data_IF_722713022876
#
_entry.id   IF_722713022876
#
_cell.length_a   1.000
_cell.length_b   1.000
_cell.length_c   1.000
_cell.angle_alpha   90.00
_cell.angle_beta   90.00
_cell.angle_gamma   90.00
#
_symmetry.space_group_name_H-M   'P 1'
#
loop_
_entity.id
_entity.type
_entity.pdbx_description
1 polymer ?
#
# COMPACT_ATOMS: atom_id res chain seq x y z
N UNK A 1 20.63 0.84 -9.97
CA UNK A 1 20.02 1.39 -8.33
C UNK A 1 21.30 0.55 -7.46
N UNK A 2 22.63 2.22 -6.93
CA UNK A 2 23.01 1.67 -5.97
C UNK A 2 22.59 1.74 -4.99
N UNK A 3 22.71 0.11 -4.14
CA UNK A 3 22.25 -0.38 -2.60
C UNK A 3 23.33 0.60 -1.97
N UNK A 4 22.54 1.71 -0.99
CA UNK A 4 23.50 2.25 -0.19
C UNK A 4 23.85 1.64 0.93
N UNK A 5 25.23 1.27 1.14
CA UNK A 5 25.56 0.23 2.58
C UNK A 5 25.20 0.86 3.57
N UNK A 6 24.25 2.00 3.38
CA UNK A 6 22.91 2.02 4.47
C UNK A 6 22.14 0.94 4.41
N UNK A 7 21.30 1.16 3.45
CA UNK A 7 20.37 -0.16 3.41
C UNK A 7 20.69 -1.49 3.51
N UNK A 8 21.73 -1.76 3.35
CA UNK A 8 22.42 -3.18 3.73
C UNK A 8 22.36 -3.68 5.19
N UNK A 9 23.16 -2.66 5.81
CA UNK A 9 22.79 -2.14 7.23
C UNK A 9 21.49 -2.28 7.63
N UNK A 10 20.30 -1.44 7.39
CA UNK A 10 19.13 -1.74 8.02
C UNK A 10 18.84 -3.15 7.16
N UNK A 11 18.96 -3.86 6.16
CA UNK A 11 18.33 -4.99 6.28
C UNK A 11 18.65 -6.06 6.79
N UNK A 12 20.02 -6.22 7.31
CA UNK A 12 20.85 -6.73 8.35
C UNK A 12 20.34 -7.13 9.61
N UNK A 13 20.10 -5.32 10.05
CA UNK A 13 19.61 -5.08 11.46
C UNK A 13 18.44 -5.77 11.64
N UNK A 14 17.34 -5.35 10.78
CA UNK A 14 16.13 -5.52 10.94
C UNK A 14 15.38 -7.17 10.87
N UNK A 15 16.14 -7.93 10.06
CA UNK A 15 16.32 -8.98 9.64
C UNK A 15 16.84 -9.75 10.72
N UNK A 16 18.00 -9.56 11.31
CA UNK A 16 18.40 -10.51 12.83
C UNK A 16 17.11 -10.16 13.75
N UNK A 17 16.59 -9.10 13.94
CA UNK A 17 15.92 -8.61 14.85
C UNK A 17 14.40 -9.39 14.74
N UNK A 18 13.97 -9.27 13.55
CA UNK A 18 12.47 -9.99 13.07
C UNK A 18 12.24 -11.23 13.13
N UNK A 19 13.90 -11.83 13.10
CA UNK A 19 13.61 -13.38 12.82
C UNK A 19 13.84 -13.71 14.20
N UNK A 20 14.79 -13.29 14.83
CA UNK A 20 14.95 -13.52 16.44
C UNK A 20 13.53 -13.59 17.31
N UNK A 21 12.53 -11.98 16.81
CA UNK A 21 11.19 -12.04 17.28
C UNK A 21 10.51 -12.91 16.95
N UNK A 22 10.28 -13.60 15.85
CA UNK A 22 9.53 -14.49 15.31
C UNK A 22 9.63 -16.01 16.05
N UNK A 23 10.98 -16.29 16.23
CA UNK A 23 11.36 -17.39 17.06
C UNK A 23 11.00 -17.67 18.80
N UNK A 24 11.21 -16.46 19.27
CA UNK A 24 11.02 -15.98 20.37
C UNK A 24 9.23 -15.81 20.81
N UNK A 25 8.30 -15.39 19.31
CA UNK A 25 6.70 -15.42 19.79
C UNK A 25 6.39 -16.85 18.98
N UNK A 26 7.17 -17.54 18.12
CA UNK A 26 6.41 -18.97 18.04
C UNK A 26 6.69 -20.02 19.30
N UNK A 27 7.79 -20.00 20.09
CA UNK A 27 7.87 -20.68 21.25
C UNK A 27 7.19 -20.20 22.24
N UNK A 28 6.85 -18.91 22.03
CA UNK A 28 6.12 -18.74 23.43
C UNK A 28 4.35 -18.70 23.39
N UNK A 29 4.01 -18.65 22.04
CA UNK A 29 2.65 -18.70 21.45
C UNK A 29 2.33 -19.19 20.19
N UNK A 30 2.54 -21.27 20.47
CA UNK A 30 2.87 -22.10 19.60
C UNK A 30 1.41 -22.10 18.83
N UNK A 31 0.37 -21.98 19.46
CA UNK A 31 -0.84 -21.81 18.69
C UNK A 31 -1.33 -20.33 17.91
N UNK A 32 -2.45 -20.30 17.26
CA UNK A 32 -2.77 -19.47 16.41
C UNK A 32 -3.07 -18.31 17.21
N UNK A 33 -3.23 -17.13 17.29
CA UNK A 33 -3.39 -16.06 18.41
C UNK A 33 -4.21 -15.00 18.01
N UNK A 34 -5.55 -14.96 18.51
CA UNK A 34 -6.81 -14.38 17.88
C UNK A 34 -7.27 -14.20 16.41
N UNK A 35 -6.66 -13.37 16.02
CA UNK A 35 -7.67 -13.75 14.04
C UNK A 35 -6.65 -14.57 13.22
N UNK A 36 -5.74 -14.96 13.60
CA UNK A 36 -4.27 -15.89 13.18
C UNK A 36 -4.98 -17.64 13.20
N UNK A 37 -6.33 -17.17 14.09
CA UNK A 37 -6.92 -18.53 13.43
C UNK A 37 -7.83 -18.60 12.31
N UNK A 38 -8.87 -17.45 12.16
CA UNK A 38 -9.38 -17.41 10.63
C UNK A 38 -8.24 -17.49 9.67
N UNK A 39 -7.05 -16.23 9.96
CA UNK A 39 -6.31 -16.43 8.60
C UNK A 39 -5.48 -17.94 8.24
N UNK A 40 -5.25 -18.40 9.26
CA UNK A 40 -4.60 -20.21 8.81
C UNK A 40 -5.75 -20.56 8.13
N UNK A 41 -6.90 -20.84 8.98
CA UNK A 41 -7.80 -21.56 8.61
C UNK A 41 -7.94 -21.01 6.93
N UNK A 42 -8.07 -20.02 6.36
CA UNK A 42 -8.62 -19.34 5.26
C UNK A 42 -7.47 -19.75 4.23
N UNK A 43 -6.11 -19.77 4.56
CA UNK A 43 -4.70 -20.14 4.10
C UNK A 43 -4.57 -21.92 3.53
N UNK A 44 -5.04 -22.54 4.68
CA UNK A 44 -5.69 -23.41 4.33
C UNK A 44 -6.16 -24.56 3.40
N UNK A 45 -7.44 -23.47 3.58
CA UNK A 45 -8.79 -23.58 2.94
C UNK A 45 -8.16 -23.73 1.35
N UNK A 46 -7.75 -22.43 0.84
CA UNK A 46 -6.79 -21.94 -0.38
C UNK A 46 -6.04 -22.75 -0.58
N UNK A 47 -4.87 -23.70 -0.14
CA UNK A 47 -3.78 -24.33 0.17
C UNK A 47 -4.55 -25.88 -0.62
N UNK A 48 -5.65 -26.32 0.31
CA UNK A 48 -5.87 -27.73 0.37
C UNK A 48 -7.21 -27.23 -1.22
N UNK A 49 -7.28 -26.75 -2.06
CA UNK A 49 -8.11 -26.53 -3.53
C UNK A 49 -6.61 -27.00 -4.15
N UNK A 50 -6.40 -27.99 -4.26
CA UNK A 50 -5.26 -28.29 -4.79
C UNK A 50 -6.07 -28.75 -6.31
N UNK A 51 -7.15 -28.71 -7.02
CA UNK A 51 -7.75 -28.94 -8.27
C UNK A 51 -8.36 -27.63 -8.70
N UNK A 52 -8.23 -26.61 -8.94
CA UNK A 52 -8.36 -25.31 -9.58
C UNK A 52 -7.28 -25.03 -10.03
N UNK A 53 -6.89 -25.73 -11.82
CA UNK A 53 -6.15 -25.63 -12.64
C UNK A 53 -6.90 -23.59 -12.95
N UNK A 54 -5.74 -22.71 -12.36
CA UNK A 54 -6.10 -21.57 -12.92
C UNK A 54 -5.75 -21.50 -14.17
N UNK A 55 -6.48 -22.25 -15.69
CA UNK A 55 -6.53 -22.28 -16.48
C UNK A 55 -6.92 -20.92 -17.50
N UNK A 56 -7.92 -19.93 -16.75
CA UNK A 56 -8.44 -18.88 -17.25
C UNK A 56 -8.24 -17.80 -16.24
N UNK A 57 -8.58 -16.64 -16.62
CA UNK A 57 -8.89 -15.35 -16.14
C UNK A 57 -10.53 -15.54 -15.49
N UNK A 58 -11.51 -15.99 -16.37
CA UNK A 58 -12.70 -16.42 -16.25
C UNK A 58 -12.62 -17.36 -14.41
N UNK A 59 -11.74 -18.25 -14.15
CA UNK A 59 -11.59 -18.92 -12.50
C UNK A 59 -10.84 -18.73 -12.07
N UNK A 60 -10.03 -17.49 -12.36
CA UNK A 60 -9.47 -16.34 -11.19
C UNK A 60 -10.86 -15.79 -10.95
N UNK A 61 -11.10 -14.72 -11.49
CA UNK A 61 -12.41 -13.89 -11.37
C UNK A 61 -13.62 -15.08 -10.32
N UNK A 62 -13.82 -16.14 -10.81
CA UNK A 62 -14.70 -16.64 -10.05
C UNK A 62 -14.31 -17.27 -8.45
N UNK A 63 -13.25 -17.61 -8.33
CA UNK A 63 -11.96 -17.86 -6.94
C UNK A 63 -11.75 -16.85 -6.12
N UNK A 64 -12.37 -15.24 -6.67
CA UNK A 64 -11.83 -14.25 -6.02
C UNK A 64 -13.28 -13.86 -5.45
N UNK A 65 -14.45 -13.99 -6.41
CA UNK A 65 -15.59 -13.49 -6.21
C UNK A 65 -16.81 -14.38 -6.09
N UNK A 66 -17.10 -16.03 -6.18
CA UNK A 66 -17.79 -16.81 -6.15
C UNK A 66 -17.77 -17.65 -4.76
N UNK A 67 -19.04 -18.18 -3.99
CA UNK A 67 -18.54 -19.23 -3.35
C UNK A 67 -18.64 -20.53 -3.48
N UNK A 68 -17.91 -21.35 -3.27
CA UNK A 68 -17.40 -21.55 -1.54
C UNK A 68 -15.97 -20.88 -1.20
N UNK A 69 -15.31 -20.00 -2.42
CA UNK A 69 -14.20 -20.00 -2.12
C UNK A 69 -13.87 -18.62 -1.00
N UNK A 70 -14.75 -17.81 -1.07
CA UNK A 70 -15.20 -17.16 0.47
C UNK A 70 -16.33 -17.51 1.34
N UNK A 71 -15.54 -18.49 2.07
CA UNK A 71 -16.88 -18.86 3.17
C UNK A 71 -17.62 -17.22 3.79
N UNK A 72 -18.97 -17.53 3.23
CA UNK A 72 -19.86 -16.38 3.55
C UNK A 72 -19.71 -15.90 4.82
N UNK A 73 -19.27 -16.44 5.72
CA UNK A 73 -18.63 -16.02 7.35
C UNK A 73 -17.39 -14.99 7.18
N UNK A 74 -16.54 -15.36 6.16
CA UNK A 74 -15.26 -14.80 5.88
C UNK A 74 -15.43 -13.30 5.20
N UNK A 75 -14.86 -12.38 5.79
CA UNK A 75 -14.88 -10.56 5.53
C UNK A 75 -13.70 -10.60 4.86
N UNK A 76 -12.40 -11.12 4.97
CA UNK A 76 -11.02 -10.54 4.54
C UNK A 76 -11.01 -11.09 3.38
N UNK A 77 -10.34 -9.86 2.52
CA UNK A 77 -10.14 -10.17 0.84
C UNK A 77 -9.12 -11.21 0.88
N UNK A 78 -9.65 -11.83 -0.21
CA UNK A 78 -8.46 -13.28 -0.34
C UNK A 78 -7.53 -13.12 -0.99
N UNK A 79 -6.69 -11.74 -1.30
CA UNK A 79 -5.58 -12.06 -2.35
C UNK A 79 -4.63 -12.10 -1.40
N UNK A 80 -4.76 -12.02 0.12
CA UNK A 80 -3.14 -11.99 0.88
C UNK A 80 -2.93 -14.25 1.02
N UNK A 81 -4.45 -14.16 1.02
CA UNK A 81 -4.49 -16.01 1.28
C UNK A 81 -4.00 -16.73 0.44
N UNK A 82 -4.59 -16.12 -0.82
CA UNK A 82 -4.27 -16.84 -2.38
C UNK A 82 -2.73 -16.84 -2.78
N UNK A 83 -1.84 -15.30 -2.26
CA UNK A 83 -0.48 -15.33 -2.43
C UNK A 83 0.23 -16.59 -1.82
N UNK A 84 -0.32 -16.11 -0.29
CA UNK A 84 0.47 -17.38 0.76
C UNK A 84 0.69 -18.66 0.22
N UNK A 85 -0.36 -19.02 0.14
CA UNK A 85 -0.89 -20.64 -0.13
C UNK A 85 -0.49 -20.67 -2.13
N UNK A 86 -0.95 -20.41 -2.84
CA UNK A 86 -0.62 -20.61 -4.60
C UNK A 86 0.92 -19.94 -4.56
N UNK A 87 1.38 -19.08 -4.74
CA UNK A 87 2.68 -18.16 -5.14
C UNK A 87 4.03 -19.06 -3.58
N UNK A 88 3.18 -18.82 -2.52
CA UNK A 88 4.42 -19.40 -1.50
C UNK A 88 4.41 -20.68 -1.00
N UNK A 89 3.01 -20.84 -1.30
CA UNK A 89 2.93 -22.67 -0.65
C UNK A 89 3.15 -22.68 0.76
N UNK A 90 2.79 -21.77 1.24
CA UNK A 90 2.72 -20.98 2.95
C UNK A 90 1.13 -21.95 3.58
N UNK A 91 1.09 -23.15 4.49
CA UNK A 91 0.15 -23.53 4.55
C UNK A 91 0.01 -23.96 6.17
N UNK A 92 1.06 -23.71 6.94
CA UNK A 92 1.42 -23.70 8.52
C UNK A 92 1.42 -21.99 8.85
N UNK A 93 0.91 -22.07 10.51
CA UNK A 93 1.14 -20.84 11.16
C UNK A 93 2.91 -20.39 11.12
N UNK A 94 3.41 -21.10 11.51
CA UNK A 94 4.93 -20.65 11.55
C UNK A 94 5.50 -20.11 9.91
N UNK A 95 4.89 -20.42 8.80
CA UNK A 95 5.26 -19.72 7.19
C UNK A 95 4.18 -18.34 7.63
N UNK A 96 2.99 -18.31 7.65
CA UNK A 96 2.07 -17.06 7.85
C UNK A 96 3.17 -16.29 8.58
N UNK A 97 3.24 -16.75 10.04
CA UNK A 97 3.90 -15.56 10.57
C UNK A 97 5.64 -15.21 9.82
N UNK A 98 6.28 -15.77 9.32
CA UNK A 98 7.90 -15.34 8.68
C UNK A 98 7.32 -14.89 7.51
N UNK A 99 6.15 -14.82 6.58
CA UNK A 99 5.49 -13.95 5.75
C UNK A 99 5.50 -12.68 6.46
N UNK A 100 4.97 -12.63 7.09
CA UNK A 100 4.43 -10.97 7.92
C UNK A 100 5.89 -10.47 8.29
N UNK A 101 6.93 -11.21 8.55
CA UNK A 101 8.04 -10.82 8.67
C UNK A 101 9.23 -10.25 7.94
N UNK A 102 8.82 -11.07 6.68
CA UNK A 102 9.55 -10.76 5.38
C UNK A 102 9.12 -9.46 5.37
N UNK A 103 7.37 -9.42 4.97
CA UNK A 103 6.69 -7.97 5.03
C UNK A 103 7.53 -6.91 6.05
N UNK A 104 7.64 -6.72 6.75
CA UNK A 104 8.31 -6.26 7.97
C UNK A 104 9.39 -5.76 7.65
N UNK A 105 10.35 -6.80 7.47
CA UNK A 105 11.97 -6.01 6.48
C UNK A 105 12.31 -5.46 4.99
N UNK A 106 10.93 -5.74 4.28
CA UNK A 106 10.83 -5.28 3.43
C UNK A 106 10.14 -3.94 3.72
N UNK A 107 9.12 -3.39 4.43
CA UNK A 107 8.58 -1.76 5.03
C UNK A 107 9.84 -1.06 5.74
N UNK A 108 10.49 -2.22 5.60
CA UNK A 108 12.30 -1.03 5.99
C UNK A 108 12.79 -0.14 4.99
N UNK A 109 13.28 -1.62 4.36
CA UNK A 109 14.06 -1.20 3.35
C UNK A 109 13.02 -0.19 2.33
N UNK A 110 11.93 0.21 1.71
CA UNK A 110 10.70 0.92 1.23
C UNK A 110 10.60 2.01 1.84
N UNK A 111 10.82 2.37 3.66
CA UNK A 111 10.34 3.18 4.15
C UNK A 111 11.89 4.08 4.12
N UNK A 112 13.06 3.70 4.28
CA UNK A 112 14.41 4.12 4.27
C UNK A 112 14.68 4.70 2.32
N UNK A 113 13.89 3.80 1.42
CA UNK A 113 14.05 4.41 0.00
C UNK A 113 13.27 5.80 0.14
N UNK A 114 12.19 5.37 0.70
CA UNK A 114 11.17 6.95 0.56
C UNK A 114 11.73 7.84 1.25
N UNK A 115 11.90 7.90 2.69
CA UNK A 115 12.91 8.96 3.32
C UNK A 115 13.90 9.24 2.66
N UNK A 116 15.18 8.94 2.08
CA UNK A 116 16.06 9.35 1.61
C UNK A 116 15.72 9.68 -0.24
N UNK A 117 14.88 8.94 -0.74
CA UNK A 117 14.12 10.09 -1.93
C UNK A 117 13.48 11.46 -1.89
N UNK A 118 12.75 11.47 -0.23
CA UNK A 118 12.12 12.59 0.13
C UNK A 118 13.27 13.93 0.29
N UNK A 119 14.30 13.46 1.33
CA UNK A 119 15.50 14.10 1.42
C UNK A 119 16.45 14.25 0.37
N UNK A 120 16.49 13.76 -0.40
CA UNK A 120 18.06 14.05 -1.57
C UNK A 120 16.77 15.17 -2.76
N UNK A 121 15.70 14.86 -2.63
CA UNK A 121 14.72 15.86 -3.69
C UNK A 121 13.94 17.71 -3.25
N UNK A 122 13.80 17.09 -1.89
CA UNK A 122 13.32 18.82 -1.23
C UNK A 122 13.82 19.23 0.07
N UNK A 123 14.67 18.11 0.44
CA UNK A 123 15.05 18.98 2.01
C UNK A 123 16.47 18.18 2.10
N UNK A 124 17.71 18.69 1.64
CA UNK A 124 19.14 18.75 1.93
C UNK A 124 19.48 18.84 3.25
N UNK A 125 18.91 19.76 3.77
CA UNK A 125 19.08 19.86 5.59
C UNK A 125 18.89 19.20 6.25
N UNK A 126 17.93 17.68 6.24
CA UNK A 126 18.01 16.81 6.70
C UNK A 126 19.50 15.72 6.84
N UNK A 127 19.90 15.32 7.87
CA UNK A 127 21.18 14.91 8.00
C UNK A 127 20.54 13.57 7.14
N UNK A 128 21.53 12.83 6.92
CA UNK A 128 21.97 11.48 6.10
C UNK A 128 21.75 10.41 6.97
N UNK A 129 21.68 10.44 8.43
CA UNK A 129 21.07 9.76 9.30
C UNK A 129 19.80 9.60 9.55
N UNK A 130 18.98 10.46 9.33
CA UNK A 130 17.69 10.89 9.89
C UNK A 130 16.81 9.87 8.87
N UNK A 131 16.61 9.92 8.20
CA UNK A 131 16.11 8.46 6.93
C UNK A 131 16.09 6.86 7.57
N UNK A 132 17.45 6.83 7.94
CA UNK A 132 17.77 5.20 9.18
C UNK A 132 16.85 5.60 10.08
N UNK A 133 17.05 6.45 10.75
CA UNK A 133 16.42 6.85 11.90
C UNK A 133 14.43 6.53 12.29
N UNK A 134 14.17 7.55 10.92
CA UNK A 134 12.94 7.33 10.55
C UNK A 134 12.45 6.01 10.39
N UNK A 135 12.73 4.96 9.32
CA UNK A 135 12.58 4.36 8.94
C UNK A 135 12.33 2.82 10.33
N UNK A 136 13.55 3.13 11.11
CA UNK A 136 13.31 2.12 12.24
C UNK A 136 12.58 2.52 12.70
N UNK A 137 12.35 3.51 13.10
CA UNK A 137 11.28 4.49 14.58
C UNK A 137 9.63 3.67 14.15
N UNK A 138 9.28 3.69 12.50
CA UNK A 138 8.33 3.16 12.24
C UNK A 138 7.84 1.85 12.75
N UNK A 139 9.04 1.15 12.41
CA UNK A 139 8.87 -0.48 12.78
C UNK A 139 8.76 -1.08 13.93
N UNK A 140 9.44 0.11 14.67
CA UNK A 140 9.87 -0.87 15.92
C UNK A 140 8.75 -0.19 16.67
N UNK A 141 7.65 0.62 16.10
CA UNK A 141 6.46 0.95 17.00
C UNK A 141 5.75 0.14 17.44
N UNK A 142 5.38 -0.32 18.58
CA UNK A 142 4.86 -1.03 19.23
C UNK A 142 3.54 -2.01 18.55
N UNK A 143 2.46 -1.16 17.71
CA UNK A 143 1.89 -1.71 16.89
C UNK A 143 1.91 -2.10 15.40
N UNK A 144 3.05 -1.96 14.76
CA UNK A 144 3.14 -2.69 13.84
C UNK A 144 4.32 -4.05 14.05
N UNK A 145 5.07 -3.65 15.62
CA UNK A 145 6.10 -4.78 16.36
C UNK A 145 4.73 -6.07 16.34
N UNK A 146 3.73 -5.61 17.24
CA UNK A 146 2.44 -6.48 17.19
C UNK A 146 2.42 -7.45 15.92
N UNK A 147 1.94 -6.71 15.01
CA UNK A 147 1.31 -7.44 13.59
C UNK A 147 2.56 -7.83 12.81
N UNK A 148 4.08 -7.39 12.87
CA UNK A 148 5.28 -8.49 12.49
C UNK A 148 5.42 -10.01 13.18
N UNK A 149 4.79 -10.22 14.70
CA UNK A 149 4.88 -11.62 15.13
C UNK A 149 4.26 -12.26 15.44
N UNK A 150 2.72 -11.93 14.70
CA UNK A 150 1.78 -12.88 14.11
C UNK A 150 1.29 -12.59 12.62
N UNK A 151 0.57 -12.99 12.16
CA UNK A 151 -0.22 -13.61 11.01
C UNK A 151 -0.91 -12.87 10.18
N UNK A 152 -0.99 -11.69 10.60
CA UNK A 152 -1.79 -10.50 10.45
C UNK A 152 -1.46 -9.83 8.65
N UNK A 153 -3.00 -9.76 8.33
CA UNK A 153 -2.58 -9.15 6.96
C UNK A 153 -2.46 -7.32 6.37
N UNK A 154 -2.13 -7.03 7.54
CA UNK A 154 -1.52 -5.24 7.96
C UNK A 154 -0.32 -5.36 7.30
N UNK A 155 0.79 -6.02 7.86
CA UNK A 155 2.33 -6.27 7.16
C UNK A 155 2.40 -6.00 5.70
N UNK A 156 1.54 -6.87 5.68
CA UNK A 156 1.57 -6.97 3.92
C UNK A 156 0.36 -5.99 3.27
N UNK A 157 -0.49 -5.57 3.89
CA UNK A 157 -0.83 -4.26 3.41
C UNK A 157 0.06 -3.03 3.36
N UNK A 158 0.78 -2.98 4.41
CA UNK A 158 1.42 -1.98 4.35
C UNK A 158 2.80 -1.87 3.50
N UNK A 159 2.96 -3.35 3.42
CA UNK A 159 3.99 -3.14 2.10
C UNK A 159 3.72 -2.95 0.67
N UNK A 160 2.84 -3.54 0.19
CA UNK A 160 1.61 -2.57 -1.12
C UNK A 160 1.17 -0.91 -1.27
N UNK A 161 1.09 -0.50 0.35
CA UNK A 161 0.77 1.07 0.70
C UNK A 161 2.14 1.20 0.45
N UNK A 162 3.55 0.82 0.88
CA UNK A 162 4.57 1.72 0.39
C UNK A 162 5.40 1.82 -0.66
N UNK A 163 4.93 0.57 -1.35
CA UNK A 163 4.91 0.83 -3.12
C UNK A 163 4.50 1.37 -3.61
N UNK A 164 2.96 1.60 -3.30
CA UNK A 164 2.46 3.16 -4.27
C UNK A 164 2.85 4.14 -3.98
N UNK A 165 3.33 4.49 -2.42
CA UNK A 165 3.82 6.10 -2.62
C UNK A 165 5.41 5.50 -3.08
N UNK A 166 6.10 4.85 -2.82
CA UNK A 166 7.55 4.60 -3.58
C UNK A 166 7.45 5.15 -5.20
N UNK A 167 6.67 4.17 -5.85
CA UNK A 167 6.70 4.64 -7.38
C UNK A 167 6.08 6.10 -7.91
N UNK A 168 4.85 6.19 -6.81
CA UNK A 168 4.24 8.13 -7.07
C UNK A 168 5.66 8.75 -7.00
N UNK A 169 6.14 8.23 -5.68
CA UNK A 169 7.43 9.41 -5.55
C UNK A 169 8.92 9.29 -6.65
N UNK A 170 8.95 8.02 -7.46
CA UNK A 170 9.99 7.63 -8.41
C UNK A 170 9.05 8.47 -9.78
N UNK A 171 7.84 8.66 -9.96
CA UNK A 171 6.89 9.52 -10.85
C UNK A 171 7.42 10.90 -10.70
N UNK A 172 7.03 11.60 -9.61
CA UNK A 172 7.89 13.01 -9.67
C UNK A 172 9.44 13.22 -9.47
N UNK A 173 9.96 12.14 -9.49
CA UNK A 173 11.61 12.34 -9.51
C UNK A 173 11.73 12.04 -11.14
N UNK A 174 11.63 11.70 -12.46
CA UNK A 174 11.44 11.28 -13.84
C UNK A 174 11.17 12.94 -14.59
N UNK A 175 12.35 13.85 -15.15
CA UNK A 175 11.56 15.01 -15.69
C UNK A 175 10.55 15.08 -17.08
N UNK A 176 10.44 13.90 -17.09
CA UNK A 176 8.80 13.51 -17.74
C UNK A 176 7.63 12.65 -16.52
N UNK A 177 6.72 13.17 -16.45
CA UNK A 177 5.96 12.96 -15.08
C UNK A 177 5.31 11.64 -15.71
N UNK A 178 5.84 10.46 -15.69
CA UNK A 178 5.38 8.81 -16.23
C UNK A 178 3.95 8.53 -15.57
N UNK A 179 2.95 9.00 -16.76
CA UNK A 179 1.35 8.59 -16.64
C UNK A 179 1.43 6.36 -16.02
N UNK A 180 2.36 6.33 -16.16
CA UNK A 180 2.36 4.85 -15.98
C UNK A 180 2.49 4.29 -14.92
N UNK A 181 3.47 5.30 -13.92
CA UNK A 181 3.94 5.03 -12.91
C UNK A 181 2.33 5.35 -11.94
N UNK A 182 2.24 6.07 -11.89
CA UNK A 182 0.59 6.88 -11.51
C UNK A 182 -0.42 5.80 -11.56
N UNK A 183 -0.48 4.94 -12.65
CA UNK A 183 -1.57 3.72 -13.20
C UNK A 183 -0.90 2.97 -12.06
N UNK A 184 0.63 2.61 -12.39
CA UNK A 184 0.87 1.50 -11.00
C UNK A 184 0.65 1.79 -9.64
N UNK A 185 1.29 2.94 -9.29
CA UNK A 185 0.42 3.54 -8.10
C UNK A 185 -1.06 2.78 -7.88
N UNK A 186 -1.73 3.87 -8.56
CA UNK A 186 -3.19 3.53 -8.74
C UNK A 186 -3.66 2.39 -8.27
N UNK A 187 -3.08 0.93 -9.13
CA UNK A 187 -3.38 -0.29 -9.15
C UNK A 187 -2.89 -0.82 -7.84
N UNK A 188 -1.77 -0.48 -7.34
CA UNK A 188 -1.14 -0.96 -6.03
C UNK A 188 -2.32 -0.64 -4.60
N UNK A 189 -2.60 0.51 -5.15
CA UNK A 189 -3.83 1.31 -3.85
C UNK A 189 -5.11 0.47 -3.94
N UNK A 190 -5.16 0.31 -5.03
CA UNK A 190 -6.82 -0.42 -5.58
C UNK A 190 -6.35 -2.15 -4.61
N UNK A 191 -5.60 -2.79 -4.95
CA UNK A 191 -5.00 -4.29 -4.65
C UNK A 191 -5.30 -4.36 -2.98
N UNK A 192 -4.82 -3.15 -2.32
CA UNK A 192 -4.84 -3.43 -0.57
C UNK A 192 -6.13 -3.23 -0.77
N UNK A 193 -6.78 -2.21 -1.60
CA UNK A 193 -8.06 -2.07 -0.98
C UNK A 193 -9.11 -3.14 -0.84
N UNK A 194 -9.28 -3.55 -2.16
CA UNK A 194 -9.71 -4.63 -2.52
C UNK A 194 -9.37 -5.89 -2.78
N UNK A 195 -8.27 -6.29 -2.18
CA UNK A 195 -8.03 -7.49 -1.93
C UNK A 195 -6.86 -7.94 -0.84
N UNK A 196 -6.94 -6.91 0.01
CA UNK A 196 -5.87 -7.13 1.25
C UNK A 196 -6.73 -6.68 2.56
N UNK A 197 -7.33 -5.56 2.14
CA UNK A 197 -7.40 -4.63 3.60
C UNK A 197 -8.49 -3.84 3.20
N UNK A 198 -9.77 -3.33 3.15
CA UNK A 198 -10.72 -1.80 2.53
C UNK A 198 -10.47 -1.41 3.05
N UNK A 199 -10.19 -0.87 4.49
CA UNK A 199 -9.85 0.40 5.50
C UNK A 199 -8.90 1.10 4.44
N UNK A 200 -8.08 0.73 3.99
CA UNK A 200 -6.60 1.31 2.91
C UNK A 200 -7.31 2.05 2.03
N UNK A 201 -8.26 2.37 1.41
CA UNK A 201 -9.55 3.30 0.27
C UNK A 201 -8.94 4.73 1.41
N UNK A 202 -9.17 4.75 2.56
CA UNK A 202 -9.10 6.16 3.06
C UNK A 202 -7.29 6.61 3.37
N UNK A 203 -6.78 5.68 3.13
CA UNK A 203 -5.49 6.33 3.36
C UNK A 203 -5.16 6.64 1.79
N UNK A 204 -5.52 5.94 0.53
CA UNK A 204 -5.72 6.34 -0.63
C UNK A 204 -6.22 7.39 -1.05
N UNK A 205 -7.63 7.88 -0.34
CA UNK A 205 -7.87 9.02 -0.91
C UNK A 205 -7.18 10.23 0.04
N UNK A 206 -6.58 9.89 1.26
CA UNK A 206 -5.05 11.34 1.92
C UNK A 206 -4.58 11.69 1.02
N UNK A 207 -3.62 10.19 0.30
CA UNK A 207 -2.82 10.30 -0.49
C UNK A 207 -3.00 11.39 -2.31
N UNK A 208 -4.08 11.13 -2.62
CA UNK A 208 -4.47 11.81 -3.35
C UNK A 208 -5.11 13.26 -3.24
N UNK A 209 -5.56 13.50 -1.87
CA UNK A 209 -5.27 14.56 -1.31
C UNK A 209 -4.27 15.52 -0.96
N UNK A 210 -3.39 15.09 -0.89
CA UNK A 210 -1.68 15.12 -0.96
C UNK A 210 -1.41 15.59 -2.13
N UNK A 211 -1.45 14.66 -3.22
CA UNK A 211 -1.09 14.85 -4.88
C UNK A 211 -1.40 15.78 -5.27
N UNK A 212 -2.86 16.47 -4.74
CA UNK A 212 -3.79 17.76 -5.27
C UNK A 212 -2.87 18.97 -5.01
N UNK A 213 -2.47 18.92 -3.34
CA UNK A 213 -1.66 19.83 -2.84
C UNK A 213 -0.44 20.29 -3.31
N UNK A 214 0.39 19.02 -3.38
CA UNK A 214 1.72 18.91 -3.71
C UNK A 214 1.77 19.33 -5.62
N UNK A 215 1.12 19.06 -6.20
CA UNK A 215 1.66 19.27 -7.69
C UNK A 215 1.45 20.70 -8.17
N UNK A 216 0.61 21.35 -7.58
CA UNK A 216 0.48 22.94 -7.63
C UNK A 216 1.73 23.67 -7.43
N UNK A 217 1.93 23.05 -6.08
CA UNK A 217 3.12 24.04 -5.72
C UNK A 217 4.13 23.75 -5.94
N UNK A 218 4.64 22.65 -6.44
CA UNK A 218 5.96 22.26 -7.57
C UNK A 218 5.70 23.24 -8.24
N UNK A 219 4.89 22.79 -9.28
CA UNK A 219 4.44 23.57 -10.84
C UNK A 219 4.81 25.11 -10.17
N UNK A 220 4.46 25.93 -9.23
CA UNK A 220 4.61 27.21 -9.14
C UNK A 220 5.79 27.25 -9.15
N UNK A 221 6.27 26.75 -7.75
CA UNK A 221 8.17 27.04 -7.71
C UNK A 221 8.45 26.89 -8.71
N UNK A 222 8.56 26.10 -9.55
CA UNK A 222 9.67 25.97 -10.86
C UNK A 222 9.25 27.20 -11.80
N UNK A 223 8.28 27.56 -11.94
CA UNK A 223 8.05 28.79 -12.65
C UNK A 223 8.37 30.31 -12.11
N UNK A 224 8.16 30.50 -10.79
CA UNK A 224 8.79 32.01 -10.59
C UNK A 224 10.33 31.40 -10.30
N UNK A 225 10.84 30.13 -10.26
CA UNK A 225 12.31 30.79 -10.61
C UNK A 225 12.83 30.52 -12.23
N UNK A 226 11.94 30.08 -13.01
CA UNK A 226 12.03 30.13 -14.78
C UNK A 226 11.44 31.71 -14.39
N UNK A 227 10.49 32.65 -14.18
CA UNK A 227 10.35 33.77 -14.36
C UNK A 227 11.67 34.95 -13.66
N UNK A 228 11.89 34.59 -12.80
CA UNK A 228 12.77 35.54 -12.52
C UNK A 228 14.70 35.61 -13.36
N UNK A 229 14.80 34.12 -13.94
CA UNK A 229 15.28 33.99 -14.87
C UNK A 229 15.19 34.75 -16.39
N UNK A 230 13.95 35.16 -16.60
CA UNK A 230 13.59 35.77 -17.87
C UNK A 230 13.22 37.04 -18.12
N UNK A 231 13.68 38.14 -18.82
CA UNK A 231 13.36 39.20 -19.31
C UNK A 231 12.36 39.79 -20.45
N UNK A 232 11.25 39.07 -20.16
CA UNK A 232 10.38 39.24 -21.16
C UNK A 232 9.12 40.18 -21.00
N UNK A 233 8.76 40.34 -22.35
CA UNK A 233 7.63 41.25 -22.54
C UNK A 233 6.05 41.41 -22.23
N UNK A 234 5.58 42.22 -21.12
CA UNK A 234 4.58 42.15 -20.77
C UNK A 234 2.94 41.57 -21.30
N UNK A 235 3.06 41.43 -22.68
CA UNK A 235 2.41 41.10 -23.50
C UNK A 235 1.97 39.07 -23.30
N UNK A 236 3.38 39.02 -23.27
CA UNK A 236 3.44 37.36 -23.20
C UNK A 236 3.24 36.70 -21.71
N UNK A 237 2.92 37.71 -20.98
CA UNK A 237 3.02 37.11 -19.37
C UNK A 237 1.52 36.80 -19.68
N UNK A 238 0.73 37.45 -20.22
CA UNK A 238 -1.09 37.52 -20.19
C UNK A 238 -1.42 35.88 -20.87
N UNK A 239 -1.22 35.58 -21.75
CA UNK A 239 -0.59 34.63 -23.02
C UNK A 239 -0.28 33.36 -21.78
N UNK A 240 1.08 33.45 -21.17
CA UNK A 240 1.40 32.52 -20.39
C UNK A 240 0.82 32.24 -19.60
N UNK A 241 -0.17 32.99 -18.60
CA UNK A 241 -0.68 32.73 -17.48
C UNK A 241 -1.60 31.92 -17.85
N UNK A 242 -2.51 32.29 -18.93
CA UNK A 242 -3.88 31.27 -18.92
C UNK A 242 -3.20 30.00 -19.81
N UNK A 243 -2.64 29.45 -20.63
CA UNK A 243 -2.09 28.57 -21.27
C UNK A 243 -1.29 27.71 -19.77
N UNK A 244 -0.74 28.31 -19.13
CA UNK A 244 -0.37 27.82 -17.61
C UNK A 244 -1.43 27.58 -16.73
N UNK A 245 -2.66 28.17 -16.32
CA UNK A 245 -3.49 27.52 -15.69
C UNK A 245 -4.02 25.94 -16.59
N UNK A 246 -4.53 26.47 -17.95
CA UNK A 246 -5.05 25.10 -18.59
C UNK A 246 -3.98 23.82 -18.65
N UNK A 247 -2.63 24.28 -18.64
CA UNK A 247 -2.23 23.20 -18.51
C UNK A 247 -1.87 22.71 -17.20
N UNK A 248 -1.74 22.99 -16.16
CA UNK A 248 -1.74 22.87 -14.79
C UNK A 248 -2.80 21.70 -14.30
N UNK A 249 -4.36 22.55 -14.80
CA UNK A 249 -5.71 21.33 -14.58
C UNK A 249 -5.07 20.20 -15.47
N UNK A 250 -5.00 20.17 -16.63
CA UNK A 250 -4.66 19.00 -17.76
C UNK A 250 -3.41 17.90 -17.58
N UNK A 251 -2.38 18.33 -16.65
CA UNK A 251 -0.81 17.57 -15.85
C UNK A 251 -1.87 17.11 -14.35
N UNK A 252 -2.95 17.86 -13.76
CA UNK A 252 -3.42 17.29 -13.07
C UNK A 252 -4.21 16.29 -12.99
N UNK A 253 -5.34 16.18 -14.01
CA UNK A 253 -6.24 15.70 -14.46
C UNK A 253 -5.85 14.27 -14.93
N UNK A 254 -4.54 14.25 -16.08
CA UNK A 254 -3.48 13.34 -16.63
C UNK A 254 -3.09 12.33 -15.20
N UNK A 255 -2.19 13.35 -14.10
CA UNK A 255 -2.06 12.39 -13.04
C UNK A 255 -3.50 11.49 -11.81
N UNK A 256 -4.41 12.23 -12.20
CA UNK A 256 -5.24 11.89 -11.16
C UNK A 256 -5.88 10.80 -11.26
N UNK A 257 -6.37 10.61 -12.88
CA UNK A 257 -7.62 9.74 -13.27
C UNK A 257 -7.13 8.72 -13.09
N UNK A 258 -6.14 7.86 -12.85
CA UNK A 258 -5.93 6.37 -12.48
C UNK A 258 -6.55 6.24 -11.16
N UNK A 259 -6.01 7.34 -10.27
CA UNK A 259 -6.52 6.92 -9.07
C UNK A 259 -8.38 7.35 -8.73
N UNK A 260 -8.50 8.61 -9.90
CA UNK A 260 -10.04 8.94 -9.80
C UNK A 260 -10.77 7.13 -9.98
N UNK A 261 -10.43 6.55 -11.05
CA UNK A 261 -10.80 5.28 -11.58
C UNK A 261 -10.76 3.93 -10.85
N UNK A 262 -9.68 4.51 -9.92
CA UNK A 262 -9.32 2.91 -8.85
C UNK A 262 -10.71 3.74 -7.72
N UNK A 263 -10.34 4.48 -7.55
CA UNK A 263 -11.61 5.14 -6.13
C UNK A 263 -12.97 4.45 -6.45
N UNK A 264 -13.28 4.49 -8.20
CA UNK A 264 -14.33 4.14 -8.37
C UNK A 264 -15.10 2.75 -8.82
N UNK A 265 -13.89 2.38 -8.99
CA UNK A 265 -13.32 0.73 -9.03
C UNK A 265 -14.00 -0.05 -7.64
N UNK A 266 -13.51 0.89 -6.40
CA UNK A 266 -13.76 0.37 -5.09
C UNK A 266 -15.10 0.85 -4.82
N UNK A 267 -15.49 1.81 -5.11
CA UNK A 267 -17.15 1.98 -4.99
C UNK A 267 -17.86 0.80 -5.96
N UNK A 268 -17.54 0.32 -7.02
CA UNK A 268 -17.97 -0.52 -8.26
C UNK A 268 -17.91 -1.93 -7.25
N UNK A 269 -17.06 -1.96 -6.57
CA UNK A 269 -17.42 -3.54 -5.69
C UNK A 269 -17.88 -3.28 -4.61
N UNK A 270 -17.87 -2.16 -4.14
CA UNK A 270 -18.59 -2.73 -2.82
C UNK A 270 -20.32 -3.23 -2.94
N UNK A 271 -20.52 -2.29 -4.18
CA UNK A 271 -22.44 -2.21 -4.66
C UNK A 271 -22.31 -3.40 -4.75
N UNK A 272 -21.48 -4.29 -5.71
CA UNK A 272 -21.24 -6.03 -6.67
C UNK A 272 -21.48 -6.26 -5.07
N UNK A 273 -20.90 -5.87 -3.77
CA UNK A 273 -20.83 -6.81 -2.32
C UNK A 273 -21.86 -6.40 -1.82
N UNK A 274 -23.51 -5.79 -2.14
CA UNK A 274 -24.73 -5.02 -1.31
C UNK A 274 -24.20 -4.08 0.26
N UNK A 275 -22.75 -3.61 -0.66
CA UNK A 275 -22.49 -2.74 0.33
C UNK A 275 -21.62 -3.22 1.83
N UNK A 276 -22.30 -4.57 1.75
CA UNK A 276 -21.39 -4.98 3.26
C UNK A 276 -19.83 -5.25 3.12
N UNK A 277 -18.97 -4.51 3.86
CA UNK A 277 -18.10 -4.23 4.03
C UNK A 277 -17.20 -4.82 5.63
N UNK A 278 -17.11 -6.48 4.99
CA UNK A 278 -16.94 -7.22 5.95
C UNK A 278 -15.78 -7.53 7.11
N UNK A 279 -15.96 -6.62 7.83
CA UNK A 279 -15.50 -6.94 9.40
C UNK A 279 -15.79 -8.23 9.91
N UNK A 280 -14.71 -9.00 10.41
CA UNK A 280 -15.02 -10.24 11.50
C UNK A 280 -16.43 -11.14 10.27
N UNK A 281 -16.58 -12.24 11.35
CA UNK A 281 -17.71 -13.28 11.08
C UNK A 281 -18.60 -12.65 10.61
N UNK A 282 -19.40 -12.62 9.54
CA UNK A 282 -20.68 -12.03 8.90
C UNK A 282 -22.18 -12.29 10.12
N UNK A 283 -22.07 -13.45 10.97
CA UNK A 283 -23.67 -13.60 11.64
C UNK A 283 -23.02 -12.79 12.96
N UNK A 284 -21.64 -12.21 13.37
CA UNK A 284 -21.44 -11.73 14.47
C UNK A 284 -21.29 -10.41 13.85
N UNK A 285 -21.23 -9.80 13.00
CA UNK A 285 -21.01 -8.62 12.33
C UNK A 285 -22.20 -7.75 11.41
N UNK A 286 -23.10 -7.82 12.36
CA UNK A 286 -24.43 -7.03 11.85
C UNK A 286 -23.88 -5.59 11.67
N UNK A 287 -23.87 -5.01 10.14
CA UNK A 287 -23.79 -3.70 10.45
C UNK A 287 -25.05 -2.57 10.89
N UNK A 288 -24.61 -2.92 12.03
CA UNK A 288 -25.94 -2.05 13.25
C UNK A 288 -26.10 -0.17 13.33
N UNK A 289 -26.88 0.13 12.46
CA UNK A 289 -27.04 1.80 12.98
C UNK A 289 -26.72 1.93 14.31
N UNK A 290 -25.36 2.59 14.87
CA UNK A 290 -26.00 2.33 16.58
C UNK A 290 -26.91 3.77 16.84
N UNK A 291 -28.20 3.82 17.42
CA UNK A 291 -28.99 5.01 17.09
C UNK A 291 -28.47 6.37 18.02
N UNK A 292 -27.35 6.24 18.99
CA UNK A 292 -26.72 7.42 19.43
C UNK A 292 -26.08 8.56 18.57
N UNK A 293 -26.14 8.14 17.33
CA UNK A 293 -25.60 9.19 16.34
C UNK A 293 -26.28 10.06 15.56
N UNK A 294 -28.06 9.47 16.23
CA UNK A 294 -29.15 10.85 15.68
C UNK A 294 -29.17 12.16 16.96
#
# INVERSE_FOLDING_TARGET
MKIESSMIVILCIQSILSFFYLYFITDLQPTPYMDEYFHLYQTQTYCNLSSFNITSFQNLIQLLIHPPFYHPSISTPPLYYFLASKLFRFCSLFHLRLFSVCSSIFNSALSYSIYSSIRNQYNHKIPHFQPFLLSQFIIISPVLSFYTAFAYTDQFAVTLFLIAIRTSILCFTIEEHSIFCEILSSLCFLSVAIGVRQTFIIWHAGFVAFLIFMIPSKLHKDITERKENSNSNQTFRHFSILHQHVSKKWILLKLLWPHVIAGLSYVLWLKLRHGMIPFGHSEHHQVSFHPSML
#
